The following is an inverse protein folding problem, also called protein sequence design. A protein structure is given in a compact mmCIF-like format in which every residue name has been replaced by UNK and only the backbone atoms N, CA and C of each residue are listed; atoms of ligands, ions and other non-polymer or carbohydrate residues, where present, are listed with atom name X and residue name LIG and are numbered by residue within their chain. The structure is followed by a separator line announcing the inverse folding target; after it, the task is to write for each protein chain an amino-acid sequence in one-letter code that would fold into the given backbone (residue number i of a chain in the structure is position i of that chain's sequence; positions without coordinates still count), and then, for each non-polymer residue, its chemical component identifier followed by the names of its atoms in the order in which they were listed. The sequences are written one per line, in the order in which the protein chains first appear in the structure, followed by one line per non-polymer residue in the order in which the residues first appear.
data_IF_619874163105
#
_entry.id   IF_619874163105
#
_cell.length_a   1.000
_cell.length_b   1.000
_cell.length_c   1.000
_cell.angle_alpha   90.00
_cell.angle_beta   90.00
_cell.angle_gamma   90.00
#
_symmetry.space_group_name_H-M   'P 1'
#
loop_
_entity.id
_entity.type
_entity.pdbx_description
1 polymer ?
#
# COMPACT_ATOMS: atom_id res chain seq x y z
N UNK A 1 -1.63 -2.35 -10.23
CA UNK A 1 -1.83 -2.70 -8.71
C UNK A 1 -3.10 -4.30 -9.08
N UNK A 2 -3.46 -5.20 -9.05
CA UNK A 2 -3.67 -6.23 -9.60
C UNK A 2 -4.84 -6.58 -8.72
N UNK A 3 -6.48 -6.91 -9.16
CA UNK A 3 -7.83 -7.36 -8.64
C UNK A 3 -7.50 -8.91 -7.71
N UNK A 4 -6.62 -9.73 -8.56
CA UNK A 4 -6.13 -11.08 -7.64
C UNK A 4 -4.53 -10.94 -7.09
N UNK A 5 -3.63 -10.78 -6.16
CA UNK A 5 -2.32 -10.91 -6.14
C UNK A 5 -2.17 -12.63 -6.08
N UNK A 6 -0.65 -12.41 -6.52
CA UNK A 6 -0.37 -13.42 -6.53
C UNK A 6 0.12 -14.07 -5.82
N UNK A 7 0.51 -12.94 -4.67
CA UNK A 7 0.57 -13.11 -2.99
C UNK A 7 0.01 -14.39 -2.13
N UNK A 8 0.26 -15.28 -2.17
CA UNK A 8 -0.62 -16.80 -1.96
C UNK A 8 -1.50 -16.77 -0.69
N UNK A 9 -0.63 -15.22 0.15
CA UNK A 9 -2.08 -15.37 1.50
C UNK A 9 -3.06 -14.81 1.51
N UNK A 10 -3.53 -13.78 0.55
CA UNK A 10 -3.86 -12.86 0.59
C UNK A 10 -4.83 -12.75 -1.23
N UNK A 11 -5.92 -11.96 -0.95
CA UNK A 11 -6.85 -11.65 -1.96
C UNK A 11 -6.60 -10.63 -2.82
N UNK A 12 -5.83 -9.71 -2.34
CA UNK A 12 -5.69 -8.36 -2.72
C UNK A 12 -4.25 -7.33 -2.70
N UNK A 13 -3.56 -6.81 -3.31
CA UNK A 13 -2.62 -6.08 -2.57
C UNK A 13 -3.22 -4.45 -2.94
N UNK A 14 -2.66 -3.71 -2.32
CA UNK A 14 -3.13 -2.00 -2.07
C UNK A 14 -2.10 -1.48 -1.66
N UNK A 15 -1.98 -0.22 -2.31
CA UNK A 15 -0.66 0.56 -1.33
C UNK A 15 -1.42 2.26 -2.02
N UNK A 16 -1.08 3.09 -0.62
CA UNK A 16 -1.78 4.39 -0.72
C UNK A 16 -0.60 5.37 -1.48
N UNK A 17 0.38 5.21 -1.28
CA UNK A 17 2.01 5.20 -2.10
C UNK A 17 2.83 4.55 -1.97
N UNK A 18 3.69 4.75 -2.33
CA UNK A 18 5.42 4.06 -2.93
C UNK A 18 6.40 4.93 -2.79
N UNK A 19 7.41 3.99 -2.45
CA UNK A 19 8.43 4.83 -1.46
C UNK A 19 8.49 4.90 -0.37
N UNK A 20 9.98 4.42 0.51
CA UNK A 20 9.94 4.21 1.69
C UNK A 20 11.83 4.89 2.41
N UNK A 21 11.72 5.07 3.32
CA UNK A 21 13.13 5.13 3.44
C UNK A 21 13.58 3.36 4.20
N UNK A 22 15.09 2.95 4.13
CA UNK A 22 15.59 1.80 4.55
C UNK A 22 15.57 2.13 5.70
N UNK A 23 14.92 1.58 6.97
CA UNK A 23 15.09 0.91 8.58
C UNK A 23 16.06 0.42 9.15
N UNK A 24 16.51 -1.09 8.50
CA UNK A 24 17.00 -2.23 8.90
C UNK A 24 18.14 -2.88 7.35
N UNK A 25 19.11 -4.19 7.71
CA UNK A 25 19.29 -4.68 7.08
C UNK A 25 18.63 -5.51 6.70
N UNK A 26 17.38 -5.94 7.10
CA UNK A 26 16.73 -6.33 5.99
C UNK A 26 15.50 -5.90 4.55
N UNK A 27 15.67 -4.83 4.75
CA UNK A 27 15.63 -3.72 3.44
C UNK A 27 17.48 -3.65 2.60
N UNK A 28 18.09 -4.51 2.78
CA UNK A 28 19.19 -4.61 1.59
C UNK A 28 18.66 -5.14 0.75
N UNK A 29 17.84 -5.74 0.33
CA UNK A 29 17.58 -6.55 -0.72
C UNK A 29 16.26 -6.55 -1.30
N UNK A 30 15.51 -5.02 -0.52
CA UNK A 30 14.39 -4.40 -0.98
C UNK A 30 13.87 -4.71 -2.47
N UNK A 31 12.70 -5.86 -2.67
CA UNK A 31 12.01 -5.55 -3.93
C UNK A 31 11.63 -4.27 -4.94
N UNK A 32 10.79 -3.68 -3.84
CA UNK A 32 9.92 -2.57 -4.07
C UNK A 32 11.10 -1.41 -4.23
N UNK A 33 12.56 -1.23 -3.74
CA UNK A 33 13.14 -0.33 -4.24
C UNK A 33 13.72 -0.47 -5.94
N UNK A 34 14.06 -2.05 -5.84
CA UNK A 34 15.07 -2.26 -7.11
C UNK A 34 13.64 -2.07 -8.13
N UNK A 35 12.47 -2.17 -8.29
CA UNK A 35 11.11 -1.83 -8.79
C UNK A 35 10.74 -0.55 -9.21
N UNK A 36 10.59 0.43 -8.36
CA UNK A 36 9.67 1.32 -8.11
C UNK A 36 11.18 2.74 -8.40
N UNK A 37 12.13 2.27 -7.70
CA UNK A 37 13.14 3.13 -7.82
C UNK A 37 13.85 2.96 -9.24
N UNK A 38 14.80 1.92 -8.82
CA UNK A 38 15.58 1.52 -10.13
C UNK A 38 14.93 1.00 -11.35
N UNK A 39 13.97 0.14 -11.57
CA UNK A 39 13.29 -0.16 -13.02
C UNK A 39 12.49 0.64 -13.79
N UNK A 40 11.75 1.02 -12.74
CA UNK A 40 10.31 2.18 -13.45
C UNK A 40 10.71 3.73 -13.15
N UNK A 41 11.81 4.27 -12.08
CA UNK A 41 12.22 5.46 -12.33
C UNK A 41 10.64 6.85 -11.28
N UNK A 42 10.02 5.79 -11.00
CA UNK A 42 8.92 6.24 -9.89
C UNK A 42 9.11 7.06 -8.90
N UNK A 43 9.49 6.45 -8.18
CA UNK A 43 10.24 7.21 -6.89
C UNK A 43 11.88 7.35 -6.76
N UNK A 44 12.53 8.34 -5.67
CA UNK A 44 13.26 7.71 -5.09
C UNK A 44 13.16 7.45 -4.04
N UNK A 45 14.34 5.98 -3.83
CA UNK A 45 14.19 5.85 -2.27
C UNK A 45 15.33 6.35 -1.22
N UNK A 46 14.79 6.20 -0.10
CA UNK A 46 15.64 6.36 0.80
C UNK A 46 15.58 7.83 1.31
N UNK A 47 16.34 8.53 2.54
CA UNK A 47 15.29 9.37 3.40
C UNK A 47 15.48 10.86 2.87
N UNK A 48 16.25 11.44 2.09
CA UNK A 48 16.18 12.07 1.24
C UNK A 48 15.51 11.88 -0.12
N UNK A 49 14.81 10.47 -0.44
CA UNK A 49 14.06 10.12 -1.99
C UNK A 49 12.56 11.13 -1.45
N UNK A 50 11.94 10.49 -2.62
CA UNK A 50 10.55 11.50 -2.86
C UNK A 50 9.51 10.41 -2.46
N UNK A 51 8.32 10.57 -2.66
CA UNK A 51 7.23 9.74 -2.31
C UNK A 51 6.03 10.08 -3.03
N UNK A 52 5.37 8.92 -3.86
CA UNK A 52 4.40 8.78 -4.53
C UNK A 52 3.11 8.89 -4.53
N UNK A 53 2.16 9.71 -4.00
CA UNK A 53 1.00 9.35 -3.89
C UNK A 53 0.20 8.30 -4.82
N UNK A 54 -0.43 7.22 -4.78
CA UNK A 54 -1.48 6.59 -5.98
C UNK A 54 -2.69 7.45 -5.63
N UNK A 55 -3.65 7.11 -7.10
CA UNK A 55 -4.07 7.58 -7.69
C UNK A 55 -5.45 7.60 -7.01
N UNK A 56 -6.39 8.82 -6.80
CA UNK A 56 -7.81 8.35 -6.09
C UNK A 56 -8.81 6.99 -6.88
N UNK A 57 -8.34 6.88 -7.95
CA UNK A 57 -9.35 5.38 -8.55
C UNK A 57 -8.34 4.13 -7.56
N UNK A 58 -7.09 4.31 -7.43
CA UNK A 58 -6.83 3.20 -7.01
C UNK A 58 -7.02 3.65 -5.02
N UNK A 59 -7.64 4.73 -4.34
CA UNK A 59 -7.85 4.75 -3.35
C UNK A 59 -9.23 4.13 -2.98
N UNK A 60 -10.11 4.53 -4.09
CA UNK A 60 -11.44 3.54 -4.14
C UNK A 60 -11.72 2.22 -4.35
N UNK A 61 -10.16 1.46 -4.22
CA UNK A 61 -10.46 -0.13 -4.37
C UNK A 61 -11.43 -0.90 -3.49
N UNK A 62 -10.68 -0.14 -2.05
CA UNK A 62 -11.08 -0.89 -0.80
C UNK A 62 -12.67 -0.88 -0.72
N UNK A 63 -13.05 0.23 -0.98
CA UNK A 63 -14.70 0.40 -1.10
C UNK A 63 -15.62 -0.55 -1.38
N UNK A 64 -14.50 -0.75 -2.88
CA UNK A 64 -15.57 -1.84 -4.06
C UNK A 64 -15.01 -3.13 -3.50
N UNK A 65 -14.26 -3.30 -2.71
CA UNK A 65 -13.79 -4.77 -1.96
C UNK A 65 -14.24 -5.32 -1.01
N UNK A 66 -14.88 -4.17 0.18
CA UNK A 66 -15.71 -4.17 1.32
C UNK A 66 -16.79 -4.41 0.36
N UNK A 67 -17.72 -4.07 -0.32
CA UNK A 67 -18.69 -4.36 -0.44
C UNK A 67 -19.07 -6.05 -1.14
N UNK A 68 -17.72 -6.11 -1.93
CA UNK A 68 -18.06 -7.29 -2.83
C UNK A 68 -17.65 -8.48 -1.54
N UNK A 69 -16.94 -8.19 -0.56
CA UNK A 69 -16.78 -9.21 0.73
C UNK A 69 -18.12 -9.53 1.41
N UNK A 70 -18.88 -8.19 1.68
CA UNK A 70 -19.94 -8.11 2.31
C UNK A 70 -21.15 -8.99 1.51
N UNK A 71 -21.06 -8.95 0.23
CA UNK A 71 -22.45 -9.33 -0.36
C UNK A 71 -22.07 -10.86 -0.59
N UNK A 72 -20.45 -11.20 -0.70
CA UNK A 72 -20.48 -12.79 -1.11
C UNK A 72 -20.28 -13.17 1.21
N UNK A 73 -20.48 -13.12 2.29
CA UNK A 73 -20.61 -13.19 3.17
C UNK A 73 -19.25 -13.25 3.99
N UNK A 74 -17.62 -13.25 2.94
CA UNK A 74 -16.26 -13.53 3.09
C UNK A 74 -15.83 -12.13 3.29
N UNK A 75 -14.87 -12.18 4.47
CA UNK A 75 -14.10 -11.12 4.34
C UNK A 75 -12.73 -11.43 3.84
N UNK A 76 -12.66 -10.33 2.91
CA UNK A 76 -11.07 -10.40 1.79
C UNK A 76 -9.65 -10.05 2.76
N UNK A 77 -8.89 -10.83 2.52
CA UNK A 77 -7.42 -10.38 2.96
C UNK A 77 -6.77 -9.50 2.09
N UNK A 78 -6.48 -7.98 2.44
CA UNK A 78 -5.44 -7.09 1.46
C UNK A 78 -4.68 -6.48 2.55
N UNK A 79 -3.21 -7.05 1.83
CA UNK A 79 -1.90 -6.79 1.72
C UNK A 79 -1.67 -4.92 1.55
N UNK A 80 -1.75 -4.52 2.98
CA UNK A 80 -1.82 -3.14 2.59
C UNK A 80 -0.38 -3.08 2.92
N UNK A 81 0.01 -1.79 1.78
CA UNK A 81 1.81 -1.79 1.64
C UNK A 81 2.79 -2.40 1.59
N UNK A 82 2.82 -3.12 -0.31
CA UNK A 82 4.06 -3.68 -0.21
C UNK A 82 5.20 -3.26 -1.15
N UNK A 83 4.73 -1.23 -1.34
CA UNK A 83 5.55 -0.50 -2.37
C UNK A 83 6.04 0.36 -1.01
N UNK A 84 5.99 0.59 0.47
CA UNK A 84 5.72 1.75 1.20
C UNK A 84 5.88 1.02 2.31
N UNK A 85 5.91 1.71 3.35
CA UNK A 85 5.82 1.51 4.96
C UNK A 85 4.95 2.85 5.19
N UNK A 86 3.97 2.06 5.79
CA UNK A 86 2.89 3.11 6.03
C UNK A 86 3.19 3.88 7.57
N UNK A 87 4.10 3.14 8.34
CA UNK A 87 4.92 4.17 9.34
C UNK A 87 5.36 5.02 9.46
N UNK A 88 6.60 4.73 8.19
CA UNK A 88 7.86 5.72 8.11
C UNK A 88 7.69 6.94 8.09
N UNK A 89 8.10 7.47 9.37
CA UNK A 89 8.05 8.72 10.43
C UNK A 89 8.52 10.12 8.93
N UNK A 90 7.63 10.68 8.95
CA UNK A 90 7.90 11.54 7.57
C UNK A 90 6.60 12.81 7.80
N UNK A 91 6.65 14.01 7.91
CA UNK A 91 5.70 14.96 7.73
C UNK A 91 4.49 14.83 6.38
N UNK A 92 5.13 14.82 5.36
CA UNK A 92 3.83 14.80 4.20
C UNK A 92 3.33 13.72 4.12
N UNK A 93 3.78 12.54 4.92
CA UNK A 93 3.01 11.29 5.14
C UNK A 93 1.78 11.31 5.99
N UNK A 94 1.61 12.11 7.03
CA UNK A 94 0.72 12.27 8.25
C UNK A 94 -0.84 12.75 7.66
N UNK A 95 -0.78 12.94 6.57
CA UNK A 95 -2.47 13.54 5.87
C UNK A 95 -2.74 11.96 5.28
N UNK A 96 -2.19 11.20 4.36
CA UNK A 96 -2.09 9.71 4.34
C UNK A 96 -1.81 8.55 4.79
N UNK A 97 -1.28 9.11 5.87
CA UNK A 97 -1.58 8.04 7.08
C UNK A 97 -2.93 7.82 7.67
N UNK A 98 -3.57 9.21 8.06
CA UNK A 98 -5.02 9.51 8.48
C UNK A 98 -5.79 8.97 7.22
N UNK A 99 -6.09 9.44 6.24
CA UNK A 99 -6.76 8.60 5.11
C UNK A 99 -6.75 7.55 5.04
N UNK A 100 -5.30 6.82 5.19
CA UNK A 100 -5.60 5.08 5.39
C UNK A 100 -6.15 4.57 6.32
N UNK A 101 -6.23 4.96 7.42
CA UNK A 101 -6.61 4.41 9.01
C UNK A 101 -7.98 4.84 8.95
N UNK A 102 -8.31 5.80 7.97
CA UNK A 102 -9.80 6.23 7.83
C UNK A 102 -10.68 4.87 6.97
N UNK A 103 -9.90 4.42 5.85
CA UNK A 103 -10.12 3.58 4.74
C UNK A 103 -9.99 2.22 5.15
N UNK A 104 -9.47 1.95 6.41
CA UNK A 104 -9.76 1.10 7.40
C UNK A 104 -10.86 1.10 8.42
N UNK A 105 -10.77 1.74 8.95
CA UNK A 105 -12.25 2.09 9.57
C UNK A 105 -13.26 1.80 8.94
N UNK A 106 -13.39 2.43 7.90
CA UNK A 106 -14.36 2.71 6.74
C UNK A 106 -14.67 0.90 6.35
N UNK A 107 -13.84 0.05 5.86
CA UNK A 107 -13.79 -1.19 5.38
C UNK A 107 -13.94 -1.95 6.00
N UNK A 108 -15.11 -2.62 7.16
CA UNK A 108 -14.81 -3.58 7.97
C UNK A 108 -15.32 -5.31 7.05
N UNK A 109 -15.49 -5.02 6.48
CA UNK A 109 -15.14 -6.25 5.82
C UNK A 109 -14.04 -7.05 4.82
N UNK A 110 -12.81 -6.19 5.35
CA UNK A 110 -11.32 -6.27 4.79
C UNK A 110 -10.69 -6.72 6.19
N UNK A 111 -9.87 -7.64 5.85
CA UNK A 111 -8.76 -7.68 6.71
C UNK A 111 -7.19 -7.49 6.05
#
# INVERSE_FOLDING_TARGET
MGENTKIEWCDHTWNGWIGCTKVSDGCKHCYAETLMDKRYGRVEWGPQGTRQRTSEANWRKPEVWNRRAKAQGRRYKVFCASLADVFEDRPELIPWRADLFRVIDETPNLD
#
